data_IF_912107277523
#
_entry.id   IF_912107277523
#
_cell.length_a   1.000
_cell.length_b   1.000
_cell.length_c   1.000
_cell.angle_alpha   90.00
_cell.angle_beta   90.00
_cell.angle_gamma   90.00
#
_symmetry.space_group_name_H-M   'P 1'
#
loop_
_entity.id
_entity.type
_entity.pdbx_description
1 polymer ?
#
# COMPACT_ATOMS: atom_id res chain seq x y z
N UNK A 1 20.41 -0.46 0.59
CA UNK A 1 20.41 -1.72 1.80
C UNK A 1 18.91 -2.89 1.65
N UNK A 2 17.97 -2.28 1.14
CA UNK A 2 16.92 -3.50 0.70
C UNK A 2 17.37 -4.42 -0.56
N UNK A 3 18.28 -4.50 -1.75
CA UNK A 3 18.49 -4.91 -2.53
C UNK A 3 19.22 -6.50 -2.10
N UNK A 4 20.24 -6.52 -0.60
CA UNK A 4 20.41 -8.07 -0.37
C UNK A 4 19.17 -8.74 0.63
N UNK A 5 18.25 -8.37 0.47
CA UNK A 5 16.87 -8.84 1.67
C UNK A 5 16.17 -9.75 0.69
N UNK A 6 15.91 -9.75 -0.51
CA UNK A 6 15.25 -10.36 -1.61
C UNK A 6 15.35 -12.25 -1.38
N UNK A 7 16.48 -12.38 -1.76
CA UNK A 7 17.39 -13.63 -1.62
C UNK A 7 16.79 -14.38 -0.21
N UNK A 8 17.05 -13.70 0.86
CA UNK A 8 16.57 -13.97 2.34
C UNK A 8 15.06 -14.09 2.82
N UNK A 9 13.86 -13.76 2.12
CA UNK A 9 12.77 -13.98 1.82
C UNK A 9 12.08 -14.76 1.35
N UNK A 10 12.70 -15.31 0.86
CA UNK A 10 12.38 -17.12 -0.69
C UNK A 10 11.68 -15.93 -1.83
N UNK A 11 10.44 -17.12 -2.05
CA UNK A 11 9.64 -16.38 -3.37
C UNK A 11 9.06 -15.18 -2.31
N UNK A 12 8.56 -15.19 -2.03
CA UNK A 12 7.70 -13.76 -1.31
C UNK A 12 9.02 -12.67 -1.77
N UNK A 13 9.92 -12.96 -0.89
CA UNK A 13 10.67 -11.59 -1.13
C UNK A 13 11.61 -11.50 -2.65
N UNK A 14 11.50 -12.13 -3.66
CA UNK A 14 11.75 -11.64 -4.96
C UNK A 14 10.31 -11.41 -5.81
N UNK A 15 8.86 -11.15 -5.06
CA UNK A 15 7.50 -10.94 -5.79
C UNK A 15 7.93 -8.97 -5.00
N UNK A 16 7.58 -9.05 -3.73
CA UNK A 16 8.13 -7.90 -3.25
C UNK A 16 8.98 -7.09 -3.81
N UNK A 17 9.81 -7.15 -3.76
CA UNK A 17 11.29 -6.12 -5.06
C UNK A 17 11.60 -6.52 -6.50
N UNK A 18 9.96 -7.03 -6.99
CA UNK A 18 10.00 -7.25 -8.78
C UNK A 18 11.08 -8.11 -9.06
N UNK A 19 11.39 -9.23 -8.31
CA UNK A 19 12.92 -10.09 -9.08
C UNK A 19 12.44 -11.40 -9.67
N UNK A 20 11.39 -11.67 -9.70
CA UNK A 20 10.19 -12.85 -10.06
C UNK A 20 9.93 -13.17 -11.39
N UNK A 21 10.98 -12.44 -12.34
CA UNK A 21 11.41 -12.43 -13.76
C UNK A 21 11.44 -13.96 -14.22
N UNK A 22 10.39 -14.37 -14.85
CA UNK A 22 10.54 -15.39 -15.59
C UNK A 22 9.79 -15.64 -17.15
N UNK A 23 10.92 -16.22 -17.92
CA UNK A 23 9.96 -16.49 -19.38
C UNK A 23 10.45 -15.45 -19.90
N UNK A 24 10.79 -14.31 -20.01
CA UNK A 24 10.59 -13.24 -20.72
C UNK A 24 9.35 -12.29 -19.67
N UNK A 25 8.45 -12.66 -19.25
CA UNK A 25 7.48 -12.40 -18.66
C UNK A 25 8.06 -11.34 -17.38
N UNK A 26 7.38 -9.83 -17.53
CA UNK A 26 7.35 -9.47 -16.63
C UNK A 26 6.86 -9.67 -15.06
N UNK A 27 7.52 -9.17 -14.23
CA UNK A 27 6.83 -9.65 -12.39
C UNK A 27 5.48 -9.79 -12.42
N UNK A 28 5.56 -10.58 -11.75
CA UNK A 28 4.02 -10.80 -11.12
C UNK A 28 3.51 -9.55 -10.88
N UNK A 29 3.28 -9.27 -10.01
CA UNK A 29 2.94 -7.79 -9.31
C UNK A 29 2.67 -6.45 -10.46
N UNK A 30 3.79 -6.74 -11.21
CA UNK A 30 3.59 -5.27 -12.02
C UNK A 30 2.70 -6.02 -13.47
N UNK A 31 2.41 -7.26 -13.82
CA UNK A 31 1.22 -7.85 -14.85
C UNK A 31 -0.26 -7.86 -14.01
N UNK A 32 -0.04 -8.21 -12.37
CA UNK A 32 -1.55 -8.04 -11.96
C UNK A 32 -2.26 -6.56 -11.88
N UNK A 33 -1.37 -5.02 -12.75
CA UNK A 33 -2.59 -4.13 -12.86
C UNK A 33 -2.95 -4.16 -14.34
N UNK A 34 -3.04 -5.11 -15.06
CA UNK A 34 -4.22 -5.55 -15.96
C UNK A 34 -4.46 -7.03 -16.06
N UNK A 35 -5.71 -7.04 -16.90
CA UNK A 35 -6.14 -8.17 -17.03
C UNK A 35 -5.20 -9.01 -17.72
N UNK A 36 -4.52 -10.23 -17.23
CA UNK A 36 -3.68 -11.06 -18.24
C UNK A 36 -4.09 -12.32 -17.97
N UNK A 37 -3.15 -13.38 -19.36
CA UNK A 37 -3.53 -14.55 -19.48
C UNK A 37 -4.93 -15.48 -19.39
N UNK A 38 -5.57 -14.84 -19.51
CA UNK A 38 -7.43 -15.71 -18.39
C UNK A 38 -7.75 -15.14 -16.92
N UNK A 39 -6.48 -14.26 -16.77
CA UNK A 39 -6.89 -13.89 -15.66
C UNK A 39 -7.43 -12.76 -14.95
N UNK A 40 -8.24 -12.03 -14.19
CA UNK A 40 -9.24 -11.09 -14.05
C UNK A 40 -8.73 -10.18 -12.81
N UNK A 41 -7.55 -9.93 -12.81
CA UNK A 41 -6.83 -9.57 -11.40
C UNK A 41 -7.29 -7.91 -11.51
N UNK A 42 -7.41 -7.17 -12.31
CA UNK A 42 -8.31 -5.75 -12.71
C UNK A 42 -9.55 -5.35 -12.17
N UNK A 43 -10.55 -6.92 -12.98
CA UNK A 43 -11.70 -7.01 -13.49
C UNK A 43 -12.13 -7.50 -12.00
N UNK A 44 -11.73 -8.17 -11.62
CA UNK A 44 -12.02 -8.66 -9.86
C UNK A 44 -11.78 -7.39 -8.85
N UNK A 45 -10.37 -6.52 -9.12
CA UNK A 45 -10.50 -5.85 -8.34
C UNK A 45 -11.63 -4.31 -8.27
N UNK A 46 -12.00 -4.46 -9.39
CA UNK A 46 -12.40 -3.70 -10.04
C UNK A 46 -14.57 -4.59 -9.34
N UNK A 47 -14.53 -5.46 -8.73
CA UNK A 47 -15.90 -5.31 -8.71
C UNK A 47 -16.27 -5.00 -7.28
N UNK A 48 -15.44 -5.00 -6.17
CA UNK A 48 -15.31 -4.53 -4.98
C UNK A 48 -16.18 -2.95 -5.16
N UNK A 49 -17.22 -3.01 -4.36
CA UNK A 49 -18.05 -2.03 -4.32
C UNK A 49 -17.26 -0.94 -3.78
N UNK A 50 -16.24 -0.65 -2.65
CA UNK A 50 -15.45 -0.13 -1.78
C UNK A 50 -13.79 -0.84 -1.73
N UNK A 51 -12.54 0.14 -1.99
CA UNK A 51 -11.71 -0.16 -1.67
C UNK A 51 -11.05 0.44 -1.07
N UNK A 52 -10.25 0.18 0.26
CA UNK A 52 -9.60 1.03 0.95
C UNK A 52 -8.27 0.20 1.49
N UNK A 53 -6.91 1.12 1.19
CA UNK A 53 -5.93 0.99 1.94
C UNK A 53 -5.46 1.77 3.19
N UNK A 54 -4.71 0.74 4.45
CA UNK A 54 -4.21 1.39 5.27
C UNK A 54 -2.67 1.24 5.25
N UNK A 55 -2.14 2.54 5.07
CA UNK A 55 -0.76 2.31 5.53
C UNK A 55 -0.18 3.48 6.58
N UNK A 56 1.07 2.80 7.34
CA UNK A 56 2.16 3.51 7.58
C UNK A 56 2.82 4.33 7.76
N UNK A 57 2.80 5.51 8.20
CA UNK A 57 3.08 6.75 7.50
C UNK A 57 4.53 6.79 7.63
N UNK A 58 5.07 6.03 8.96
CA UNK A 58 6.32 5.94 9.34
C UNK A 58 6.87 4.47 10.18
N UNK A 59 8.19 4.42 9.80
CA UNK A 59 8.13 2.89 10.98
C UNK A 59 8.10 1.77 10.47
N UNK A 60 7.45 1.63 9.50
CA UNK A 60 7.14 0.27 8.28
C UNK A 60 8.57 0.48 7.51
N UNK A 61 9.40 -0.55 7.56
CA UNK A 61 10.07 -1.05 6.81
C UNK A 61 10.15 -2.20 5.65
N UNK A 62 9.07 -2.58 6.00
CA UNK A 62 8.93 -3.64 5.03
C UNK A 62 7.87 -3.04 4.01
N UNK A 63 7.37 -1.98 3.54
CA UNK A 63 6.39 -1.27 2.73
C UNK A 63 6.29 -0.23 3.00
N UNK A 64 6.99 0.51 2.09
CA UNK A 64 6.98 1.88 2.51
C UNK A 64 5.60 2.91 1.51
N UNK A 65 5.30 4.09 2.64
CA UNK A 65 3.95 4.57 2.85
C UNK A 65 3.67 4.85 1.75
N UNK A 66 4.59 5.27 0.58
CA UNK A 66 4.02 5.52 -0.73
C UNK A 66 3.48 4.60 -1.33
N UNK A 67 4.26 3.31 -1.54
CA UNK A 67 3.51 2.24 -1.76
C UNK A 67 2.61 1.56 -1.42
N UNK A 68 2.35 1.44 -0.25
CA UNK A 68 1.47 0.54 0.23
C UNK A 68 -0.10 1.45 0.89
N UNK A 69 0.15 2.84 0.27
CA UNK A 69 -1.32 3.87 0.07
C UNK A 69 -1.34 3.96 -1.36
N UNK A 70 -0.54 3.48 -2.30
CA UNK A 70 -0.74 3.64 -3.81
C UNK A 70 -0.78 5.24 -4.17
N UNK A 71 0.02 5.89 -3.95
CA UNK A 71 0.78 7.54 -4.38
C UNK A 71 1.75 7.50 -4.68
N UNK A 72 1.99 8.53 -5.10
CA UNK A 72 3.36 9.11 -5.74
C UNK A 72 4.24 9.71 -4.59
N UNK A 73 5.50 10.25 -4.71
CA UNK A 73 5.96 10.73 -3.69
C UNK A 73 5.58 12.63 -3.22
N UNK A 74 4.83 12.96 -4.44
CA UNK A 74 4.44 14.05 -4.40
C UNK A 74 2.56 14.48 -3.84
N UNK A 75 2.13 13.47 -4.43
CA UNK A 75 0.99 13.25 -3.52
C UNK A 75 0.53 13.05 -2.13
N UNK A 76 1.97 12.52 -1.56
CA UNK A 76 1.65 12.32 -0.21
C UNK A 76 1.32 13.73 0.63
N UNK A 77 0.33 13.97 1.60
CA UNK A 77 0.00 15.16 2.25
C UNK A 77 1.36 15.47 3.48
N UNK A 78 1.76 16.82 2.38
CA UNK A 78 2.94 17.76 2.68
C UNK A 78 2.44 18.19 4.49
N UNK A 79 1.29 17.81 5.01
CA UNK A 79 0.83 18.19 6.53
C UNK A 79 1.18 17.05 7.50
N UNK A 80 1.80 16.11 7.06
CA UNK A 80 1.72 14.82 7.70
C UNK A 80 3.53 14.91 8.23
N UNK A 81 4.06 15.12 6.92
CA UNK A 81 5.15 15.54 7.03
C UNK A 81 5.71 16.87 7.96
N UNK A 82 5.12 17.79 7.83
CA UNK A 82 4.99 19.30 8.66
C UNK A 82 4.94 18.98 10.32
N UNK A 83 3.65 18.08 10.76
CA UNK A 83 3.77 17.75 11.84
C UNK A 83 2.40 18.51 11.59
N UNK A 84 1.54 19.50 11.69
CA UNK A 84 0.40 20.53 11.58
C UNK A 84 -0.85 19.96 11.41
N UNK A 85 -1.73 18.91 11.05
CA UNK A 85 -2.83 18.43 11.15
C UNK A 85 -2.78 17.24 10.97
N UNK A 86 -2.73 16.18 12.16
CA UNK A 86 -2.91 15.00 12.09
C UNK A 86 -4.74 15.03 12.35
N UNK A 87 -5.83 14.56 11.85
CA UNK A 87 -6.65 14.01 12.29
C UNK A 87 -6.78 13.43 13.97
N UNK A 88 -7.50 14.27 15.12
CA UNK A 88 -7.06 13.88 16.33
C UNK A 88 -8.37 13.53 16.60
N UNK A 89 -9.07 12.23 16.57
CA UNK A 89 -9.87 11.33 16.80
C UNK A 89 -9.45 10.52 18.14
N UNK A 90 -10.29 10.94 18.95
CA UNK A 90 -10.31 10.05 20.71
C UNK A 90 -10.32 8.85 20.55
N UNK A 91 -10.99 8.05 19.59
CA UNK A 91 -11.74 6.99 19.50
C UNK A 91 -10.45 6.11 18.37
N UNK A 92 -10.05 6.81 18.07
CA UNK A 92 -8.83 6.19 16.60
C UNK A 92 -7.30 7.24 16.85
N UNK A 93 -7.30 7.19 17.90
CA UNK A 93 -5.59 7.90 18.06
C UNK A 93 -4.84 7.55 17.23
N UNK A 94 -4.19 6.40 16.53
CA UNK A 94 -3.47 6.25 15.44
C UNK A 94 -3.89 6.57 14.15
N UNK A 95 -5.61 7.06 13.72
CA UNK A 95 -5.67 7.14 12.43
C UNK A 95 -5.19 8.51 12.12
N UNK A 96 -4.40 9.11 11.49
CA UNK A 96 -3.38 10.47 11.13
C UNK A 96 -4.12 11.69 9.89
N UNK A 97 -4.95 10.60 8.72
CA UNK A 97 -5.27 11.03 7.54
C UNK A 97 -6.43 10.16 7.02
N UNK A 98 -7.35 10.36 6.57
CA UNK A 98 -8.20 9.85 5.49
C UNK A 98 -8.64 10.39 4.32
N UNK A 99 -8.57 9.98 3.30
CA UNK A 99 -8.76 10.38 1.98
C UNK A 99 -9.81 10.24 1.35
N UNK A 100 -10.79 10.29 0.55
CA UNK A 100 -11.88 9.74 0.30
C UNK A 100 -11.28 9.56 -1.41
N UNK A 101 -12.10 8.34 -1.78
CA UNK A 101 -11.89 7.75 -3.68
C UNK A 101 -11.77 8.76 -3.91
N UNK A 102 -11.26 9.15 -5.00
CA UNK A 102 -10.87 10.01 -5.76
C UNK A 102 -11.15 9.28 -7.58
N UNK A 103 -11.57 9.78 -8.61
CA UNK A 103 -11.69 9.50 -9.96
C UNK A 103 -10.52 10.33 -10.56
N UNK A 104 -9.70 9.01 -11.16
CA UNK A 104 -8.20 9.92 -11.39
C UNK A 104 -8.56 9.50 -12.81
N UNK A 105 -8.72 10.67 -14.33
CA UNK A 105 -7.90 9.95 -15.53
C UNK A 105 -6.63 9.78 -15.66
N UNK A 106 -6.53 8.30 -15.80
CA UNK A 106 -5.24 8.24 -15.60
C UNK A 106 -4.77 7.60 -17.16
N UNK A 107 -3.95 8.21 -17.64
CA UNK A 107 -2.99 7.20 -19.02
C UNK A 107 -2.27 5.96 -18.97
N UNK A 108 -2.99 5.47 -19.06
CA UNK A 108 -2.54 3.56 -18.90
C UNK A 108 -2.88 3.05 -20.34
N UNK A 109 -1.45 2.02 -20.61
CA UNK A 109 -1.69 1.45 -22.03
C UNK A 109 -0.60 -0.37 -21.47
N UNK A 110 -0.91 -1.19 -21.37
CA UNK A 110 -0.01 -2.23 -21.65
C UNK A 110 1.08 -2.39 -21.95
N UNK A 111 1.05 -1.53 -22.87
CA UNK A 111 2.65 -1.40 -23.47
C UNK A 111 3.36 -1.41 -22.27
N UNK A 112 3.16 -0.27 -21.15
CA UNK A 112 4.05 -0.17 -20.48
C UNK A 112 4.69 -0.88 -19.56
N UNK A 113 3.98 -2.28 -19.19
CA UNK A 113 4.11 -3.41 -18.25
C UNK A 113 5.30 -3.64 -19.24
N UNK A 114 5.82 -3.89 -20.35
CA UNK A 114 6.92 -4.42 -20.60
C UNK A 114 7.82 -3.57 -21.15
N UNK A 115 7.60 -2.45 -21.35
CA UNK A 115 8.54 -1.08 -21.69
C UNK A 115 9.36 -0.63 -19.71
N UNK A 116 8.93 -1.02 -18.87
CA UNK A 116 9.49 -0.53 -17.45
C UNK A 116 10.60 -1.62 -17.41
N UNK A 117 11.78 -1.30 -17.44
CA UNK A 117 12.99 -1.99 -17.32
C UNK A 117 13.81 -1.93 -15.52
N UNK A 118 13.70 -0.78 -15.24
CA UNK A 118 13.86 -0.57 -13.73
C UNK A 118 12.96 -0.85 -12.92
N UNK A 119 13.25 -1.06 -11.29
CA UNK A 119 12.74 -1.51 -10.13
C UNK A 119 11.49 0.20 -9.88
N UNK A 120 12.34 1.48 -10.27
CA UNK A 120 11.40 2.11 -10.34
C UNK A 120 10.66 2.76 -11.19
N UNK A 121 10.85 2.18 -12.81
CA UNK A 121 10.04 2.25 -13.68
C UNK A 121 8.53 1.27 -13.45
N UNK A 122 8.66 0.31 -13.30
CA UNK A 122 7.70 -0.78 -12.89
C UNK A 122 6.89 -0.34 -11.38
N UNK A 123 7.20 0.05 -10.36
CA UNK A 123 6.80 0.60 -9.56
C UNK A 123 5.65 1.93 -10.11
N UNK A 124 6.40 2.74 -10.60
CA UNK A 124 5.39 4.18 -11.45
C UNK A 124 4.21 3.35 -12.14
N UNK A 125 4.46 2.35 -13.11
CA UNK A 125 3.99 1.69 -13.79
C UNK A 125 2.40 0.49 -13.68
N UNK A 126 2.60 0.28 -11.86
CA UNK A 126 2.14 -0.41 -11.01
C UNK A 126 1.40 0.66 -10.53
N UNK A 127 1.84 1.92 -9.54
CA UNK A 127 0.91 2.92 -9.26
C UNK A 127 0.39 3.59 -10.42
N UNK A 128 0.58 3.79 -11.41
CA UNK A 128 -1.05 4.19 -12.62
C UNK A 128 -1.61 3.50 -13.00
N UNK A 129 -0.88 1.80 -12.77
CA UNK A 129 -2.47 0.93 -12.91
C UNK A 129 -3.58 0.99 -12.20
N UNK A 130 -2.77 0.78 -10.86
CA UNK A 130 -4.06 0.60 -10.04
C UNK A 130 -4.61 1.99 -9.34
N UNK A 131 -4.16 3.26 -9.70
CA UNK A 131 -4.55 4.58 -9.73
C UNK A 131 -5.76 4.48 -10.61
N UNK A 132 -5.97 3.46 -11.99
CA UNK A 132 -7.14 3.55 -12.36
C UNK A 132 -8.62 3.17 -11.80
N UNK A 133 -8.67 2.67 -10.28
CA UNK A 133 -9.45 2.56 -9.45
C UNK A 133 -9.43 3.28 -8.85
N UNK A 134 -10.60 3.69 -8.03
CA UNK A 134 -10.96 4.89 -6.94
C UNK A 134 -10.42 3.98 -5.47
N UNK A 135 -9.47 4.74 -4.77
CA UNK A 135 -9.37 4.17 -3.64
C UNK A 135 -9.28 5.16 -2.31
N UNK A 136 -9.94 4.79 -1.55
CA UNK A 136 -9.80 5.35 -0.13
C UNK A 136 -8.91 5.00 1.04
N UNK A 137 -7.85 5.98 0.97
CA UNK A 137 -6.24 6.07 1.94
C UNK A 137 -6.56 6.69 3.32
N UNK A 138 -6.18 5.21 4.35
CA UNK A 138 -6.16 5.65 5.71
C UNK A 138 -4.46 5.49 6.11
N UNK A 139 -4.07 6.60 6.71
CA UNK A 139 -2.94 6.68 6.81
C UNK A 139 -2.91 6.27 8.58
N UNK A 140 -1.73 5.63 8.89
CA UNK A 140 -1.60 5.26 10.21
C UNK A 140 -0.51 5.86 11.05
N UNK A 141 -0.66 6.02 11.75
CA UNK A 141 1.15 6.74 12.38
C UNK A 141 0.78 5.95 13.65
N UNK A 142 1.88 4.97 14.26
CA UNK A 142 2.44 4.77 15.46
C UNK A 142 3.60 5.55 16.49
N UNK A 143 3.99 6.64 16.00
CA UNK A 143 5.54 7.56 15.92
C UNK A 143 5.53 7.32 17.02
N UNK A 144 4.10 7.78 18.13
CA UNK A 144 3.80 8.09 20.03
C UNK A 144 3.98 7.24 20.81
N UNK A 145 4.00 5.92 20.11
CA UNK A 145 3.64 4.43 20.40
C UNK A 145 5.14 3.99 20.63
N UNK A 146 5.57 2.83 21.48
CA UNK A 146 6.66 2.13 21.20
C UNK A 146 6.25 1.27 20.80
N UNK A 147 5.43 0.29 20.17
CA UNK A 147 4.82 -0.37 19.38
C UNK A 147 5.69 -0.28 17.91
N UNK A 148 6.25 1.46 17.43
CA UNK A 148 6.49 1.92 16.56
C UNK A 148 7.35 0.85 15.60
N UNK A 149 8.68 0.36 16.54
CA UNK A 149 9.60 -0.34 15.99
C UNK A 149 8.95 -1.24 15.24
N UNK A 150 7.84 -2.35 15.42
CA UNK A 150 6.87 -3.00 14.97
C UNK A 150 5.58 -2.32 13.96
N UNK A 151 5.54 -1.09 13.80
CA UNK A 151 4.73 -0.75 12.97
C UNK A 151 3.54 -1.70 11.77
N UNK A 152 4.48 -2.27 11.15
CA UNK A 152 3.92 -3.63 10.13
C UNK A 152 3.14 -4.62 10.94
N UNK A 153 3.89 -4.97 11.74
CA UNK A 153 3.17 -6.25 12.65
C UNK A 153 1.60 -5.35 13.25
N UNK A 154 2.27 -4.10 14.10
CA UNK A 154 1.15 -3.68 14.93
C UNK A 154 0.04 -3.06 13.73
N UNK A 155 -0.01 -2.29 13.19
CA UNK A 155 -1.25 -2.36 12.23
C UNK A 155 -2.32 -3.59 11.80
N UNK A 156 -1.45 -4.56 11.97
CA UNK A 156 -2.37 -5.76 11.85
C UNK A 156 -2.95 -6.68 12.95
N UNK A 157 -2.19 -6.10 14.50
CA UNK A 157 -2.22 -6.50 15.38
C UNK A 157 -2.37 -7.99 15.40
N UNK A 158 -1.16 -8.45 14.75
CA UNK A 158 -0.05 -9.93 14.81
C UNK A 158 -0.33 -10.67 15.76
N UNK A 159 0.03 -10.26 16.79
CA UNK A 159 -0.03 -10.68 18.15
C UNK A 159 -0.64 -9.59 19.21
N UNK A 160 -1.72 -9.70 19.69
CA UNK A 160 -2.36 -8.43 20.63
C UNK A 160 -1.27 -8.38 22.01
N UNK A 161 -0.66 -9.02 22.88
CA UNK A 161 0.15 -8.98 23.53
C UNK A 161 1.13 -7.99 23.60
N UNK A 162 1.56 -7.88 22.00
CA UNK A 162 2.83 -7.19 21.71
C UNK A 162 2.18 -5.93 21.13
N UNK A 163 1.27 -6.39 19.99
CA UNK A 163 0.49 -5.10 19.18
C UNK A 163 -0.73 -4.57 19.06
N UNK A 164 -0.92 -4.33 21.02
CA UNK A 164 -2.35 -3.92 21.05
C UNK A 164 -2.61 -2.72 20.92
N UNK A 165 -1.67 -2.01 19.93
CA UNK A 165 -1.84 -0.35 19.90
C UNK A 165 -2.41 -0.26 19.11
N UNK A 166 -2.19 -1.29 17.86
CA UNK A 166 -2.91 -0.92 17.05
C UNK A 166 -4.41 -1.84 16.49
N UNK A 167 -4.66 -2.35 17.91
CA UNK A 167 -6.08 -2.05 17.81
C UNK A 167 -7.58 -1.32 17.71
N UNK A 168 -7.18 0.14 17.54
CA UNK A 168 -7.47 1.23 17.31
C UNK A 168 -8.08 1.11 15.98
N UNK A 169 -6.90 0.83 15.09
CA UNK A 169 -7.34 0.38 14.03
C UNK A 169 -8.00 -0.39 13.18
N UNK A 170 -7.94 -1.83 13.68
CA UNK A 170 -8.90 -2.57 13.39
C UNK A 170 -9.93 -2.18 13.65
N UNK A 171 -10.43 -1.36 14.90
CA UNK A 171 -11.88 -1.03 15.41
C UNK A 171 -12.32 0.11 14.47
N UNK A 172 -11.67 0.93 14.13
CA UNK A 172 -11.59 1.62 12.51
C UNK A 172 -12.23 1.51 11.16
N UNK A 173 -11.05 0.42 11.18
CA UNK A 173 -11.55 -0.66 10.20
C UNK A 173 -13.38 -1.38 10.04
N UNK A 174 -13.49 -1.65 11.21
CA UNK A 174 -15.12 -2.21 11.55
C UNK A 174 -16.22 -1.78 11.60
N UNK A 175 -15.88 -0.63 12.21
CA UNK A 175 -16.62 0.60 12.25
C UNK A 175 -17.27 1.05 11.28
N UNK A 176 -16.25 1.02 10.26
CA UNK A 176 -16.48 1.70 8.80
C UNK A 176 -16.80 0.62 7.86
N UNK A 177 -16.42 -0.33 8.19
CA UNK A 177 -16.48 -1.47 6.75
C UNK A 177 -17.95 -2.42 7.12
N UNK A 178 -18.74 -2.40 8.15
CA UNK A 178 -19.94 -3.16 8.11
C UNK A 178 -21.32 -2.03 7.44
N UNK A 179 -21.07 -2.30 6.24
CA UNK A 179 -22.46 -1.93 5.46
C UNK A 179 -22.37 -2.72 3.77
#
# INVERSE_FOLDING_TARGET
>A
MAYRMSWIAGKSGKHLFLKDIEDEKPPLLLQMVTDYGGLHFMSALRSFKRRVVYSNVCSDFIVGWRTSSIRRQHELPESLHQRKSFINDGRYPHIVYVEEPKVQDVDFSDAMIYQAKTTSEMEEVMLKGLNRLPWERVDVSFKKSRQRFFAHSTIQVKTYFLNSDGADVIFHMIDHFIY
#
